data_IF_212463122871
#
_entry.id   IF_212463122871
#
_cell.length_a   1.000
_cell.length_b   1.000
_cell.length_c   1.000
_cell.angle_alpha   90.00
_cell.angle_beta   90.00
_cell.angle_gamma   90.00
#
_symmetry.space_group_name_H-M   'P 1'
#
loop_
_entity.id
_entity.type
_entity.pdbx_description
1 polymer ?
#
# COMPACT_ATOMS: atom_id res chain seq x y z
N UNK A 1 -1.71 -11.34 -9.58
CA UNK A 1 -2.50 -10.28 -10.28
C UNK A 1 -1.97 -9.36 -10.27
N UNK A 2 -1.38 -8.61 -10.95
CA UNK A 2 -0.95 -6.72 -10.75
C UNK A 2 -1.62 -6.18 -10.86
N UNK A 3 -1.69 -5.10 -9.72
CA UNK A 3 -2.54 -3.61 -9.85
C UNK A 3 -2.05 -2.72 -10.77
N UNK A 4 -2.70 -2.12 -11.12
CA UNK A 4 -2.55 -0.95 -11.87
C UNK A 4 -2.70 0.66 -11.03
N UNK A 5 -4.00 0.59 -11.16
CA UNK A 5 -4.32 2.08 -10.13
C UNK A 5 -4.91 1.62 -8.84
N UNK A 6 -4.88 2.47 -7.87
CA UNK A 6 -5.22 2.59 -6.58
C UNK A 6 -5.78 3.88 -6.23
N UNK A 7 -6.17 4.28 -5.26
CA UNK A 7 -6.62 5.34 -3.95
C UNK A 7 -5.77 6.13 -3.36
N UNK A 8 -4.65 6.54 -3.69
CA UNK A 8 -3.68 7.28 -2.12
C UNK A 8 -5.03 8.29 -1.22
N UNK A 9 -3.88 8.31 -0.12
CA UNK A 9 -4.57 9.62 0.95
C UNK A 9 -4.39 10.60 0.67
N UNK A 10 -5.42 11.32 1.15
CA UNK A 10 -5.60 12.98 1.14
C UNK A 10 -4.12 13.51 1.43
N UNK A 11 -3.34 12.71 2.55
CA UNK A 11 -2.01 13.72 3.44
C UNK A 11 -1.23 12.86 3.17
N UNK A 12 -0.94 11.89 2.46
CA UNK A 12 0.41 11.52 2.06
C UNK A 12 0.51 11.56 0.63
N UNK A 13 -0.46 12.35 0.00
CA UNK A 13 -0.29 12.66 -1.40
C UNK A 13 0.99 13.69 -1.52
N UNK A 14 2.24 13.21 -1.94
CA UNK A 14 3.23 14.24 -2.43
C UNK A 14 3.70 14.19 -3.65
N UNK A 15 3.63 13.08 -4.44
CA UNK A 15 3.96 13.37 -5.96
C UNK A 15 2.79 12.89 -6.70
N UNK A 16 2.84 12.30 -8.35
CA UNK A 16 2.15 11.77 -9.04
C UNK A 16 1.44 10.64 -9.54
N UNK A 17 2.28 9.71 -8.70
CA UNK A 17 2.63 7.97 -8.77
C UNK A 17 2.64 7.56 -7.44
N UNK A 18 2.42 6.45 -7.46
CA UNK A 18 2.95 5.05 -5.91
C UNK A 18 3.89 4.36 -6.35
N UNK A 19 4.24 4.33 -4.95
CA UNK A 19 5.48 3.56 -4.71
C UNK A 19 5.07 2.57 -3.58
N UNK A 20 5.26 1.56 -4.58
CA UNK A 20 5.74 -0.02 -3.36
C UNK A 20 6.88 -0.18 -2.93
N UNK A 21 7.14 0.12 -1.78
CA UNK A 21 9.21 -0.42 -1.87
C UNK A 21 9.12 -2.37 -1.47
N UNK A 22 10.09 -2.42 -2.38
CA UNK A 22 9.87 -3.94 -2.67
C UNK A 22 11.41 -4.36 -1.59
N UNK A 23 11.68 -3.39 -0.62
CA UNK A 23 13.12 -3.92 0.38
C UNK A 23 11.94 -5.14 1.48
N UNK A 24 13.09 -6.25 1.00
CA UNK A 24 12.79 -7.25 2.42
C UNK A 24 11.62 -8.17 1.41
N UNK A 25 11.07 -7.90 0.65
CA UNK A 25 9.99 -8.86 -0.38
C UNK A 25 11.00 -10.27 -0.78
N UNK A 26 10.89 -11.75 -0.81
CA UNK A 26 9.53 -12.30 -0.08
C UNK A 26 10.10 -12.39 1.70
N UNK A 27 10.97 -12.49 1.94
CA UNK A 27 11.82 -13.22 2.91
C UNK A 27 11.69 -12.62 4.25
N UNK A 28 12.10 -11.20 4.11
CA UNK A 28 12.62 -10.06 4.88
C UNK A 28 11.42 -9.73 5.74
N UNK A 29 10.28 -9.87 6.25
CA UNK A 29 9.08 -8.55 6.40
C UNK A 29 9.51 -7.61 7.49
N UNK A 30 10.79 -8.02 8.58
CA UNK A 30 11.23 -7.07 9.59
C UNK A 30 11.44 -5.60 8.31
N UNK A 31 11.85 -5.42 6.98
CA UNK A 31 12.76 -4.68 6.65
C UNK A 31 11.62 -3.84 5.80
N UNK A 32 10.41 -4.05 5.89
CA UNK A 32 8.84 -3.59 4.94
C UNK A 32 9.07 -1.91 5.70
N UNK A 33 8.31 -1.37 4.50
CA UNK A 33 8.21 0.46 4.85
C UNK A 33 6.87 0.31 3.90
N UNK A 34 5.87 1.74 4.85
CA UNK A 34 5.00 2.00 4.06
C UNK A 34 5.95 3.70 3.32
N UNK A 35 5.77 3.82 2.22
CA UNK A 35 6.54 5.02 1.69
C UNK A 35 5.03 5.66 1.06
N UNK A 36 4.23 5.44 0.48
CA UNK A 36 2.87 5.67 0.38
C UNK A 36 1.38 5.74 1.19
N UNK A 37 0.85 5.79 1.44
CA UNK A 37 -0.53 5.36 2.27
C UNK A 37 -1.35 5.37 1.70
N UNK A 38 -2.49 4.09 1.50
CA UNK A 38 -3.17 3.73 0.76
C UNK A 38 -5.06 4.61 1.34
N UNK A 39 -5.37 5.04 0.84
CA UNK A 39 -6.99 5.33 0.78
C UNK A 39 -7.40 4.26 1.55
N UNK A 40 -8.34 4.85 2.69
CA UNK A 40 -8.90 3.82 4.00
C UNK A 40 -10.72 4.26 3.91
N UNK A 41 -10.80 5.13 3.17
CA UNK A 41 -12.36 5.35 3.39
C UNK A 41 -13.75 5.21 3.39
N UNK A 42 -13.92 3.53 3.03
CA UNK A 42 -14.67 2.71 2.80
C UNK A 42 -14.31 1.69 3.79
N UNK A 43 -14.45 1.93 4.84
CA UNK A 43 -14.58 0.73 6.19
C UNK A 43 -13.53 0.48 6.31
N UNK A 44 -12.00 1.12 6.29
CA UNK A 44 -10.61 0.66 6.66
C UNK A 44 -10.08 -0.08 5.12
N UNK A 45 -11.19 0.59 4.00
CA UNK A 45 -10.35 -0.18 2.64
C UNK A 45 -10.11 0.43 1.18
N UNK A 46 -9.18 0.22 0.92
CA UNK A 46 -9.04 1.06 -0.79
C UNK A 46 -9.42 0.04 -1.94
N UNK A 47 -9.82 1.10 -3.15
CA UNK A 47 -10.23 0.27 -4.37
C UNK A 47 -8.59 0.02 -4.87
N UNK A 48 -9.09 -1.07 -6.09
CA UNK A 48 -7.42 -1.43 -6.60
C UNK A 48 -8.10 -2.21 -8.17
N UNK A 49 -7.54 -1.49 -9.26
CA UNK A 49 -7.86 -1.94 -9.95
C UNK A 49 -6.74 -2.75 -10.97
N UNK A 50 -6.77 -4.01 -12.25
CA UNK A 50 -5.84 -5.05 -12.27
C UNK A 50 -5.48 -5.07 -13.53
N UNK A 51 -4.36 -5.49 -13.82
CA UNK A 51 -4.02 -5.00 -15.20
C UNK A 51 -4.34 -6.17 -16.52
N UNK A 52 -5.61 -6.98 -15.81
CA UNK A 52 -6.74 -8.07 -16.53
C UNK A 52 -8.41 -7.92 -16.41
N UNK A 53 -7.92 -6.43 -15.88
CA UNK A 53 -9.22 -5.56 -16.42
C UNK A 53 -11.01 -5.33 -14.98
N UNK A 54 -9.44 -6.57 -13.73
CA UNK A 54 -10.85 -6.91 -12.19
C UNK A 54 -10.53 -5.60 -11.95
N UNK A 55 -11.26 -5.03 -10.68
CA UNK A 55 -10.84 -4.65 -9.73
C UNK A 55 -11.31 -5.48 -8.30
N UNK A 56 -10.68 -4.90 -6.93
CA UNK A 56 -11.11 -5.31 -5.88
C UNK A 56 -11.23 -4.33 -4.87
N UNK A 57 -11.87 -4.61 -3.56
CA UNK A 57 -11.87 -3.66 -2.47
C UNK A 57 -11.03 -4.46 -1.25
N UNK A 58 -9.98 -3.76 -1.23
CA UNK A 58 -9.12 -4.20 0.04
C UNK A 58 -9.06 -3.86 1.36
N UNK A 59 -9.41 -4.68 2.45
CA UNK A 59 -9.41 -4.44 3.44
C UNK A 59 -8.04 -4.20 4.07
N UNK A 60 -7.42 -3.10 4.60
CA UNK A 60 -6.77 -2.88 5.86
C UNK A 60 -6.67 -3.80 7.06
N UNK A 61 -5.51 -4.83 7.19
CA UNK A 61 -5.66 -5.26 8.25
C UNK A 61 -4.68 -4.98 9.50
N UNK A 62 -3.90 -4.35 9.19
CA UNK A 62 -2.55 -3.83 10.48
C UNK A 62 -3.17 -2.33 10.27
N UNK A 63 -3.44 -2.06 11.70
CA UNK A 63 -3.26 -0.44 11.99
C UNK A 63 -2.15 0.71 11.46
N UNK A 64 -1.33 0.28 11.36
CA UNK A 64 0.06 1.05 10.88
C UNK A 64 -0.25 1.22 9.42
N UNK A 65 -1.36 1.32 8.60
CA UNK A 65 -1.71 0.93 7.03
C UNK A 65 -3.12 2.23 7.37
N UNK A 66 -3.85 2.34 8.09
CA UNK A 66 -4.61 3.30 8.40
C UNK A 66 -4.66 4.08 9.63
N UNK A 67 -3.76 4.56 9.73
CA UNK A 67 -3.42 5.52 11.49
C UNK A 67 -4.38 6.80 10.60
N UNK A 68 -4.23 7.44 12.19
CA UNK A 68 -5.56 8.55 11.98
C UNK A 68 -5.29 9.82 11.66
N UNK A 69 -5.97 9.88 10.37
CA UNK A 69 -6.15 11.39 9.43
C UNK A 69 -6.35 12.54 10.13
N UNK A 70 -5.54 13.68 10.12
CA UNK A 70 -6.02 14.78 10.83
C UNK A 70 -5.75 15.52 9.63
N UNK A 71 -6.97 16.72 9.10
CA UNK A 71 -7.13 17.44 8.52
C UNK A 71 -6.30 18.58 7.71
N UNK A 72 -5.74 19.29 7.36
CA UNK A 72 -4.78 20.04 7.01
C UNK A 72 -3.52 19.64 7.53
N UNK A 73 -3.00 18.58 7.75
CA UNK A 73 -1.81 18.17 7.98
C UNK A 73 -1.11 16.85 7.16
N UNK A 74 0.46 16.84 6.84
CA UNK A 74 0.65 15.88 5.97
C UNK A 74 1.10 14.89 7.08
N UNK A 75 0.91 13.74 6.92
CA UNK A 75 1.57 12.47 7.14
C UNK A 75 3.22 12.32 6.77
N UNK A 76 3.66 11.96 7.86
CA UNK A 76 4.88 11.50 7.68
C UNK A 76 5.19 10.17 6.82
N UNK A 77 6.18 10.07 5.95
CA UNK A 77 6.08 8.86 4.62
C UNK A 77 7.48 8.14 5.32
N UNK A 78 7.48 7.13 4.38
CA UNK A 78 8.49 6.25 3.99
C UNK A 78 9.11 5.81 5.46
N UNK A 79 7.82 5.66 6.30
CA UNK A 79 8.38 5.26 7.81
C UNK A 79 8.08 3.50 7.59
N UNK A 80 8.94 3.15 8.97
CA UNK A 80 9.05 1.85 9.23
C UNK A 80 7.94 0.83 9.53
N UNK A 81 7.41 -0.27 8.84
CA UNK A 81 6.46 -1.13 9.08
C UNK A 81 6.47 -2.89 8.81
N UNK A 82 7.72 -2.83 10.20
CA UNK A 82 7.78 -4.34 10.05
C UNK A 82 6.88 -5.25 9.89
N UNK A 83 7.03 -6.41 9.38
CA UNK A 83 6.02 -7.70 9.74
C UNK A 83 4.45 -6.95 9.12
N UNK A 84 4.22 -6.06 8.45
CA UNK A 84 2.75 -5.18 7.35
C UNK A 84 2.21 -6.25 6.98
N UNK A 85 1.48 -6.85 6.66
CA UNK A 85 0.19 -7.78 5.93
C UNK A 85 0.03 -7.03 4.90
N UNK A 86 -0.18 -5.96 5.10
CA UNK A 86 -1.45 -4.98 3.83
C UNK A 86 0.17 -4.47 3.10
N UNK A 87 1.27 -4.36 3.71
CA UNK A 87 2.39 -4.12 2.83
C UNK A 87 2.69 -5.49 2.22
N UNK A 88 2.77 -6.77 2.57
CA UNK A 88 3.25 -7.41 1.85
C UNK A 88 1.76 -7.87 1.06
N UNK A 89 0.65 -7.37 0.75
CA UNK A 89 -0.61 -7.85 -0.17
C UNK A 89 0.10 -6.67 -1.30
N UNK A 90 0.64 -5.62 -1.13
CA UNK A 90 0.58 -4.59 -2.03
C UNK A 90 1.89 -5.43 -3.02
N UNK A 91 2.89 -5.52 -1.84
CA UNK A 91 3.95 -6.31 -2.84
C UNK A 91 3.87 -7.12 -3.51
N UNK A 92 3.05 -8.98 -3.25
CA UNK A 92 2.59 -9.17 -3.84
C UNK A 92 2.04 -9.08 -5.22
N UNK A 93 1.47 -8.01 -5.32
CA UNK A 93 0.48 -7.23 -6.59
C UNK A 93 0.98 -6.30 -7.31
N UNK A 94 1.87 -5.86 -6.81
CA UNK A 94 2.51 -4.69 -7.76
C UNK A 94 3.26 -5.26 -8.45
N UNK A 95 4.61 -6.27 -8.18
CA UNK A 95 5.38 -6.81 -9.39
C UNK A 95 5.55 -8.42 -8.37
N UNK A 96 5.85 -8.92 -9.73
CA UNK A 96 6.53 -10.46 -8.92
C UNK A 96 7.28 -11.16 -9.68
N UNK A 97 8.24 -11.76 -8.82
CA UNK A 97 8.73 -12.44 -9.09
C UNK A 97 8.41 -14.05 -10.34
N UNK A 98 8.48 -13.41 -11.84
CA UNK A 98 8.13 -14.70 -12.07
C UNK A 98 9.38 -15.88 -12.54
N UNK A 99 9.24 -16.96 -11.74
CA UNK A 99 10.04 -18.15 -12.09
C UNK A 99 10.55 -18.18 -13.52
N UNK A 100 11.58 -18.26 -13.85
CA UNK A 100 11.94 -18.90 -15.36
C UNK A 100 12.59 -20.33 -15.84
#
# INVERSE_FOLDING_TARGET
MTWVLLDEREDSINDGYWVTLMQGYPDQPQLQKIVDYPASYHNRAGGFSFADGHSEIKKWQDSRTTPNLKSGQSLQLNVASPNNRDVLWLQERCTRKVKG
#
